data_IF_857584835465
#
_entry.id   IF_857584835465
#
_cell.length_a   1.000
_cell.length_b   1.000
_cell.length_c   1.000
_cell.angle_alpha   90.00
_cell.angle_beta   90.00
_cell.angle_gamma   90.00
#
_symmetry.space_group_name_H-M   'P 1'
#
loop_
_entity.id
_entity.type
_entity.pdbx_description
1 polymer ?
#
# COMPACT_ATOMS: atom_id res chain seq x y z
N UNK A 1 6.81 -33.76 68.85
CA UNK A 1 7.16 -33.70 67.64
C UNK A 1 5.85 -32.24 66.94
N UNK A 2 6.59 -30.92 66.44
CA UNK A 2 5.21 -29.92 66.32
C UNK A 2 6.30 -29.62 64.42
N UNK A 3 4.66 -30.30 63.58
CA UNK A 3 4.79 -30.05 61.85
C UNK A 3 4.40 -28.68 61.76
N UNK A 4 5.56 -27.72 61.43
CA UNK A 4 5.18 -26.32 60.71
C UNK A 4 5.01 -26.85 59.53
N UNK A 5 3.96 -26.11 58.59
CA UNK A 5 3.48 -26.25 57.77
C UNK A 5 4.34 -25.20 56.42
N UNK A 6 4.92 -25.34 55.81
CA UNK A 6 5.57 -24.06 54.64
C UNK A 6 4.59 -23.91 53.47
N UNK A 7 4.25 -22.68 54.10
CA UNK A 7 3.74 -21.91 52.91
C UNK A 7 4.66 -21.70 52.21
N UNK A 8 4.54 -22.72 50.63
CA UNK A 8 4.85 -22.36 49.43
C UNK A 8 4.42 -21.26 48.78
N UNK A 9 5.23 -19.73 48.75
CA UNK A 9 4.40 -18.33 47.87
C UNK A 9 5.00 -19.23 46.44
N UNK A 10 3.95 -19.60 45.51
CA UNK A 10 4.02 -19.16 44.22
C UNK A 10 3.98 -18.27 43.84
N UNK A 11 4.79 -17.34 43.72
CA UNK A 11 5.11 -16.49 42.97
C UNK A 11 4.71 -16.64 41.26
N UNK A 12 3.73 -16.13 40.69
CA UNK A 12 3.66 -15.93 39.55
C UNK A 12 3.81 -14.58 39.10
N UNK A 13 4.88 -14.48 38.67
CA UNK A 13 5.68 -13.46 37.92
C UNK A 13 5.15 -13.65 36.76
N UNK A 14 3.78 -12.91 36.45
CA UNK A 14 2.84 -12.49 35.15
C UNK A 14 4.31 -11.99 34.39
N UNK A 15 4.71 -12.44 33.51
CA UNK A 15 5.34 -11.70 32.17
C UNK A 15 4.44 -10.72 31.55
N UNK A 16 4.07 -9.89 31.88
CA UNK A 16 3.34 -8.84 30.98
C UNK A 16 4.20 -8.33 30.31
N UNK A 17 4.24 -9.13 28.29
CA UNK A 17 4.97 -8.44 27.87
C UNK A 17 3.68 -7.76 27.33
N UNK A 18 4.08 -6.59 27.74
CA UNK A 18 3.78 -5.00 27.49
C UNK A 18 4.43 -5.03 25.82
N UNK A 19 3.76 -5.83 24.67
CA UNK A 19 3.92 -5.25 23.75
C UNK A 19 3.74 -3.65 23.41
N UNK A 20 4.59 -2.80 23.67
CA UNK A 20 4.81 -1.28 23.10
C UNK A 20 4.21 -1.20 21.99
N UNK A 21 3.35 -1.39 21.22
CA UNK A 21 3.28 -1.04 19.99
C UNK A 21 3.59 0.26 19.80
N UNK A 22 4.44 0.34 19.04
CA UNK A 22 5.45 1.44 18.64
C UNK A 22 5.34 2.53 17.67
N UNK A 23 4.46 3.19 18.75
CA UNK A 23 3.26 4.93 17.80
C UNK A 23 4.49 5.08 16.78
N UNK A 24 3.60 5.34 16.06
CA UNK A 24 4.57 6.11 15.07
C UNK A 24 4.71 7.84 15.33
N UNK A 25 5.71 8.54 15.42
CA UNK A 25 5.94 9.83 15.71
C UNK A 25 5.41 10.69 14.51
N UNK A 26 4.72 12.03 15.33
CA UNK A 26 4.67 12.42 13.60
C UNK A 26 5.83 13.40 12.63
N UNK A 27 6.84 13.33 13.17
CA UNK A 27 8.53 13.08 12.47
C UNK A 27 8.29 11.85 11.61
N UNK A 28 7.97 10.62 11.90
CA UNK A 28 8.25 9.21 11.42
C UNK A 28 7.41 9.38 10.37
N UNK A 29 6.01 9.85 10.43
CA UNK A 29 4.85 9.54 9.30
C UNK A 29 5.30 11.28 8.22
N UNK A 30 5.95 11.80 9.01
CA UNK A 30 6.12 12.69 7.91
C UNK A 30 7.22 12.31 6.86
N UNK A 31 8.36 11.08 7.46
CA UNK A 31 9.04 10.61 6.50
C UNK A 31 8.81 9.81 5.66
N UNK A 32 7.71 8.84 6.23
CA UNK A 32 7.18 7.73 5.71
C UNK A 32 6.60 8.60 4.38
N UNK A 33 5.72 10.18 4.60
CA UNK A 33 5.00 10.66 3.46
C UNK A 33 5.84 10.77 2.64
N UNK A 34 6.81 11.65 2.77
CA UNK A 34 7.80 11.82 1.98
C UNK A 34 8.52 10.79 1.11
N UNK A 35 8.87 9.74 1.77
CA UNK A 35 9.45 8.40 0.65
C UNK A 35 8.58 7.88 -0.05
N UNK A 36 7.11 8.30 0.24
CA UNK A 36 6.09 8.16 -0.74
C UNK A 36 5.84 9.07 -1.86
N UNK A 37 6.09 9.98 -1.72
CA UNK A 37 6.25 11.03 -2.73
C UNK A 37 4.64 11.38 -2.59
N UNK A 38 4.59 12.15 -1.76
CA UNK A 38 3.15 12.67 -1.08
C UNK A 38 3.77 14.42 -0.50
N UNK A 39 2.66 15.11 -0.55
CA UNK A 39 2.28 16.02 -0.24
C UNK A 39 1.34 16.66 0.87
N UNK A 40 1.19 17.65 1.87
CA UNK A 40 -0.01 18.31 2.50
C UNK A 40 -0.83 18.58 1.07
N UNK A 41 -1.76 18.47 1.25
CA UNK A 41 -3.17 18.99 0.33
C UNK A 41 -4.31 19.88 1.24
N UNK A 42 -5.29 19.18 1.64
CA UNK A 42 -6.70 19.80 2.70
C UNK A 42 -6.59 18.79 3.91
N UNK A 43 -6.00 19.95 5.27
CA UNK A 43 -6.30 19.15 6.52
C UNK A 43 -5.44 18.44 6.35
N UNK A 44 -6.03 17.10 6.88
CA UNK A 44 -4.97 15.72 7.29
C UNK A 44 -5.15 15.04 5.63
N UNK A 45 -5.33 15.45 4.79
CA UNK A 45 -5.21 14.58 3.48
C UNK A 45 -3.42 14.73 2.83
N UNK A 46 -3.08 13.81 2.23
CA UNK A 46 -2.15 13.84 1.70
C UNK A 46 -2.06 13.87 0.32
N UNK A 47 -1.27 14.47 -1.05
CA UNK A 47 -1.80 13.94 -2.41
C UNK A 47 -0.23 13.32 -2.81
N UNK A 48 -0.07 12.84 -4.14
CA UNK A 48 0.82 12.57 -4.54
C UNK A 48 1.27 14.30 -4.94
N UNK A 49 2.40 13.85 -5.37
CA UNK A 49 3.39 15.45 -5.74
C UNK A 49 3.22 15.10 -7.84
N UNK A 50 3.25 13.79 -8.28
CA UNK A 50 3.13 14.15 -9.16
C UNK A 50 2.16 13.01 -9.53
N UNK A 51 1.63 12.67 -11.54
CA UNK A 51 0.36 11.54 -11.71
C UNK A 51 1.52 10.20 -11.58
N UNK A 52 0.34 9.59 -11.46
CA UNK A 52 1.19 8.06 -11.76
C UNK A 52 1.67 7.88 -13.00
N UNK A 53 2.78 7.46 -12.93
CA UNK A 53 4.06 7.31 -14.42
C UNK A 53 3.46 6.11 -14.82
N UNK A 54 3.67 5.67 -16.27
CA UNK A 54 4.11 4.58 -16.68
C UNK A 54 4.88 3.48 -15.60
N UNK A 55 5.82 3.80 -15.43
CA UNK A 55 6.90 2.91 -14.85
C UNK A 55 5.84 3.09 -13.31
N UNK A 56 5.37 3.54 -12.78
CA UNK A 56 4.42 2.63 -11.26
C UNK A 56 4.15 1.81 -11.42
N UNK A 57 2.41 2.11 -12.93
CA UNK A 57 1.83 1.21 -13.22
C UNK A 57 2.67 -0.38 -13.79
N UNK A 58 3.47 -0.29 -14.49
CA UNK A 58 4.39 -1.43 -14.71
C UNK A 58 4.64 -2.21 -14.11
N UNK A 59 5.42 -1.52 -12.58
CA UNK A 59 5.51 -2.12 -11.21
C UNK A 59 4.79 -2.65 -10.40
N UNK A 60 3.78 -2.11 -10.76
CA UNK A 60 1.99 -2.63 -10.30
C UNK A 60 1.57 -3.97 -10.86
N UNK A 61 1.70 -3.95 -12.21
CA UNK A 61 1.60 -5.03 -13.02
C UNK A 61 2.08 -6.04 -12.91
N UNK A 62 4.22 -6.10 -12.85
CA UNK A 62 4.98 -6.70 -12.72
C UNK A 62 4.98 -7.71 -10.94
N UNK A 63 3.67 -7.00 -10.29
CA UNK A 63 3.86 -7.22 -9.28
C UNK A 63 2.79 -8.17 -8.87
N UNK A 64 1.66 -7.82 -10.21
CA UNK A 64 0.50 -9.36 -9.89
C UNK A 64 1.24 -10.09 -10.47
N UNK A 65 1.52 -9.82 -11.70
CA UNK A 65 1.93 -11.42 -12.53
C UNK A 65 2.98 -12.27 -12.00
N UNK A 66 3.92 -11.64 -10.78
CA UNK A 66 4.41 -12.21 -9.99
C UNK A 66 3.80 -13.00 -8.86
N UNK A 67 2.81 -12.61 -8.43
CA UNK A 67 1.99 -12.95 -7.21
C UNK A 67 0.96 -13.40 -7.60
N UNK A 68 0.28 -13.17 -8.59
CA UNK A 68 -1.03 -14.36 -9.22
C UNK A 68 -0.61 -15.15 -10.68
N UNK A 69 0.12 -14.68 -11.05
CA UNK A 69 0.43 -15.11 -12.88
C UNK A 69 -0.41 -14.35 -13.88
N UNK A 70 0.19 -14.43 -14.83
CA UNK A 70 -0.35 -13.78 -15.95
C UNK A 70 -2.07 -14.07 -16.04
N UNK A 71 -2.47 -15.16 -16.49
CA UNK A 71 -3.39 -15.59 -16.66
C UNK A 71 -4.87 -14.91 -15.15
N UNK A 72 -4.04 -14.88 -14.40
CA UNK A 72 -5.29 -14.16 -13.28
C UNK A 72 -6.08 -13.29 -13.76
N UNK A 73 -6.97 -13.23 -12.69
CA UNK A 73 -8.24 -11.71 -12.91
C UNK A 73 -7.61 -10.84 -12.60
N UNK A 74 -6.61 -10.53 -11.22
CA UNK A 74 -5.94 -9.52 -11.14
C UNK A 74 -5.04 -8.82 -11.90
N UNK A 75 -4.04 -10.04 -12.67
CA UNK A 75 -3.46 -9.42 -13.83
C UNK A 75 -4.23 -8.56 -14.63
N UNK A 76 -5.15 -9.34 -15.67
CA UNK A 76 -6.07 -9.48 -16.81
C UNK A 76 -6.62 -7.84 -16.55
N UNK A 77 -6.82 -7.59 -14.82
CA UNK A 77 -8.47 -6.22 -14.66
C UNK A 77 -6.92 -4.95 -14.69
N UNK A 78 -5.57 -5.28 -14.63
CA UNK A 78 -5.21 -4.07 -14.88
C UNK A 78 -4.35 -3.84 -16.11
N UNK A 79 -5.30 -4.13 -16.97
CA UNK A 79 -4.49 -4.22 -18.98
C UNK A 79 -5.04 -2.63 -19.02
N UNK A 80 -3.77 -1.56 -19.42
CA UNK A 80 -4.85 -0.18 -19.62
C UNK A 80 -6.13 -0.33 -21.33
N UNK A 81 -6.67 0.54 -21.23
CA UNK A 81 -7.65 0.77 -22.03
C UNK A 81 -6.53 1.53 -23.64
N UNK A 82 -5.78 1.16 -24.48
CA UNK A 82 -5.72 1.94 -25.22
C UNK A 82 -6.29 2.92 -26.25
N UNK A 83 -7.59 2.62 -26.01
CA UNK A 83 -7.67 3.71 -27.39
C UNK A 83 -8.09 5.31 -26.51
N UNK A 84 -7.91 5.29 -25.13
CA UNK A 84 -7.18 6.40 -24.82
C UNK A 84 -5.90 6.88 -25.14
N UNK A 85 -5.17 6.46 -25.31
CA UNK A 85 -3.75 6.58 -25.89
C UNK A 85 -3.73 7.42 -27.64
N UNK A 86 -4.55 6.12 -28.15
CA UNK A 86 -4.78 6.63 -29.58
C UNK A 86 -5.63 7.79 -30.20
N UNK A 87 -6.62 8.15 -29.12
CA UNK A 87 -6.89 9.39 -29.21
C UNK A 87 -5.66 10.52 -29.46
N UNK A 88 -4.80 10.59 -28.30
CA UNK A 88 -4.02 11.44 -27.96
C UNK A 88 -2.76 11.27 -29.11
N UNK A 89 -2.77 10.25 -29.64
CA UNK A 89 -0.99 10.33 -30.10
C UNK A 89 -1.39 9.32 -31.68
N UNK A 90 -0.53 9.32 -32.80
CA UNK A 90 -0.44 8.43 -33.71
C UNK A 90 -0.70 6.97 -33.08
N UNK A 91 -1.22 5.98 -33.91
CA UNK A 91 -1.38 4.58 -33.42
C UNK A 91 -0.07 3.72 -33.38
N UNK A 92 1.14 4.14 -34.16
CA UNK A 92 2.27 3.39 -33.58
C UNK A 92 3.22 4.01 -32.67
N UNK A 93 2.94 5.14 -31.73
CA UNK A 93 3.14 5.54 -30.22
C UNK A 93 2.34 4.85 -29.90
N UNK A 94 0.71 4.79 -29.44
CA UNK A 94 0.02 4.68 -28.72
C UNK A 94 0.02 3.33 -28.19
N UNK A 95 0.67 2.18 -29.47
CA UNK A 95 0.55 1.29 -28.74
C UNK A 95 2.07 0.42 -27.85
N UNK A 96 2.72 1.21 -27.55
CA UNK A 96 4.28 1.32 -27.18
C UNK A 96 4.44 2.40 -26.04
N UNK A 97 3.43 3.26 -25.67
CA UNK A 97 3.43 4.08 -24.95
C UNK A 97 3.44 3.46 -23.25
N UNK A 98 2.77 2.89 -22.46
CA UNK A 98 2.82 2.70 -21.42
C UNK A 98 4.15 1.71 -21.21
N UNK A 99 5.09 0.99 -22.40
CA UNK A 99 5.95 0.00 -22.02
C UNK A 99 7.20 0.63 -22.61
N UNK A 100 7.44 1.54 -23.43
CA UNK A 100 8.46 2.25 -24.22
C UNK A 100 9.78 2.92 -23.29
N UNK A 101 10.59 2.74 -22.36
CA UNK A 101 11.47 3.14 -22.31
C UNK A 101 11.59 5.02 -22.34
N UNK A 102 11.25 5.81 -23.19
CA UNK A 102 11.47 6.77 -22.98
C UNK A 102 9.82 7.47 -22.82
N UNK A 103 8.84 6.70 -22.61
CA UNK A 103 7.35 7.00 -21.78
C UNK A 103 7.17 6.88 -20.46
N UNK A 104 8.53 6.77 -19.86
CA UNK A 104 8.23 5.68 -18.66
C UNK A 104 7.91 7.04 -17.39
N UNK A 105 8.81 8.23 -17.61
CA UNK A 105 8.37 8.82 -16.87
C UNK A 105 6.84 10.00 -17.35
N UNK A 106 5.91 9.29 -17.95
CA UNK A 106 5.07 10.02 -18.66
C UNK A 106 3.63 9.50 -17.47
N UNK A 107 2.98 10.47 -17.38
CA UNK A 107 1.26 9.77 -16.86
C UNK A 107 0.95 8.48 -17.36
N UNK A 108 0.78 7.86 -16.89
CA UNK A 108 -0.02 6.67 -17.34
C UNK A 108 -1.54 6.99 -17.71
N UNK A 109 -1.84 6.39 -19.12
CA UNK A 109 -2.87 6.71 -19.91
C UNK A 109 -4.01 4.95 -19.73
N UNK A 110 -5.54 5.68 -20.07
CA UNK A 110 -6.20 4.43 -20.26
C UNK A 110 -6.63 3.53 -18.74
N UNK A 111 -6.58 3.94 -17.53
CA UNK A 111 -6.80 3.63 -16.55
C UNK A 111 -8.35 4.16 -16.67
N UNK A 112 -9.31 2.81 -15.91
CA UNK A 112 -10.64 3.22 -15.35
C UNK A 112 -10.53 3.23 -14.07
N UNK A 113 -11.12 3.68 -13.43
CA UNK A 113 -11.81 4.61 -12.03
C UNK A 113 -11.13 3.00 -11.25
N UNK A 114 -12.34 1.98 -11.60
CA UNK A 114 -11.55 0.73 -10.47
C UNK A 114 -10.10 0.10 -10.35
N UNK A 115 -9.67 0.48 -11.70
CA UNK A 115 -8.13 -0.01 -11.85
C UNK A 115 -7.20 0.89 -10.48
N UNK A 116 -7.79 2.57 -10.97
CA UNK A 116 -7.12 3.28 -10.10
C UNK A 116 -7.37 2.89 -8.73
N UNK A 117 -8.60 2.56 -8.22
CA UNK A 117 -8.66 2.09 -6.88
C UNK A 117 -7.79 1.18 -6.63
N UNK A 118 -8.03 -0.02 -7.03
CA UNK A 118 -7.13 -1.28 -6.72
C UNK A 118 -5.65 -0.88 -6.75
N UNK A 119 -5.01 0.16 -7.57
CA UNK A 119 -3.60 0.39 -7.63
C UNK A 119 -2.97 1.24 -6.45
N UNK A 120 -4.75 1.61 -5.65
CA UNK A 120 -4.18 2.29 -4.37
C UNK A 120 -4.23 1.69 -3.22
N UNK A 121 -5.11 0.55 -3.55
CA UNK A 121 -5.44 -0.51 -2.30
C UNK A 121 -3.87 -0.91 -2.20
N UNK A 122 -3.31 -1.75 -3.44
CA UNK A 122 -2.19 -2.52 -3.67
C UNK A 122 -0.79 -1.24 -2.92
N UNK A 123 -0.68 0.17 -3.59
CA UNK A 123 0.13 0.79 -2.80
C UNK A 123 0.28 1.05 -1.46
N UNK A 124 -0.93 1.04 -1.06
CA UNK A 124 -1.20 1.05 0.85
C UNK A 124 -0.61 -0.33 1.41
N UNK A 125 -1.04 -1.77 0.72
CA UNK A 125 -0.30 -2.82 1.17
C UNK A 125 1.11 -2.63 1.47
N UNK A 126 1.89 -2.24 -0.17
CA UNK A 126 3.61 -2.02 0.11
C UNK A 126 3.83 -1.23 0.80
N UNK A 127 3.50 -0.18 1.14
CA UNK A 127 4.20 0.88 2.14
C UNK A 127 3.42 0.28 3.45
N UNK A 128 2.40 0.09 4.16
CA UNK A 128 1.89 -0.55 4.76
C UNK A 128 3.52 -1.56 5.25
N UNK A 129 3.41 -2.54 4.17
CA UNK A 129 4.38 -3.88 4.59
C UNK A 129 5.71 -3.10 5.02
N UNK A 130 6.03 -2.02 4.08
CA UNK A 130 7.59 -1.77 4.46
C UNK A 130 7.86 -0.66 5.47
N UNK A 131 6.68 -0.16 5.87
CA UNK A 131 6.57 0.48 7.49
C UNK A 131 6.90 -0.63 8.31
N UNK A 132 6.19 -1.81 8.80
CA UNK A 132 6.33 -2.75 9.56
C UNK A 132 7.35 -3.45 9.47
N UNK A 133 7.77 -3.48 8.14
CA UNK A 133 9.43 -4.53 8.72
C UNK A 133 10.39 -3.12 8.62
N UNK A 134 10.58 -2.26 8.24
CA UNK A 134 11.33 -1.25 8.30
C UNK A 134 11.41 0.16 9.44
N UNK A 135 10.69 -0.04 9.67
CA UNK A 135 10.46 1.16 11.22
C UNK A 135 9.57 0.45 12.50
N UNK A 136 8.82 -0.14 11.84
CA UNK A 136 8.30 -1.26 13.75
C UNK A 136 9.09 -2.64 13.65
N UNK A 137 9.41 -2.81 12.77
CA UNK A 137 11.01 -4.33 13.21
C UNK A 137 9.58 -5.37 13.15
N UNK A 138 8.64 -5.55 12.81
CA UNK A 138 7.49 -6.31 12.71
C UNK A 138 8.39 -7.37 11.78
N UNK A 139 8.52 -8.66 12.27
CA UNK A 139 9.20 -9.77 11.41
C UNK A 139 7.79 -10.78 10.87
N UNK A 140 7.09 -10.98 11.46
CA UNK A 140 5.81 -12.28 11.56
C UNK A 140 4.30 -10.98 11.40
N UNK A 141 3.91 -11.21 10.43
CA UNK A 141 2.43 -11.14 10.49
C UNK A 141 1.29 -11.85 10.65
N UNK A 142 0.47 -10.95 11.26
CA UNK A 142 -0.80 -12.16 11.37
C UNK A 142 -1.95 -11.37 10.65
N UNK A 143 -2.92 -12.38 9.81
CA UNK A 143 -4.08 -11.89 9.75
C UNK A 143 -5.13 -12.92 9.69
N UNK A 144 -6.79 -12.42 9.73
CA UNK A 144 -7.68 -12.32 9.73
C UNK A 144 -7.78 -13.41 8.81
N UNK A 145 -7.27 -13.46 8.15
CA UNK A 145 -7.71 -14.66 6.92
C UNK A 145 -6.38 -15.84 6.66
N UNK A 146 -6.09 -17.11 5.66
CA UNK A 146 -5.08 -17.45 5.58
C UNK A 146 -4.90 -17.08 4.27
N UNK A 147 -4.53 -15.95 4.19
CA UNK A 147 -3.47 -15.34 2.83
C UNK A 147 -2.19 -15.28 3.50
N UNK A 148 -1.20 -15.41 2.07
CA UNK A 148 0.04 -15.53 1.74
C UNK A 148 0.68 -13.99 1.34
N UNK A 149 -0.43 -13.26 0.76
CA UNK A 149 0.04 -12.14 0.26
C UNK A 149 -0.43 -11.14 1.53
N UNK A 150 0.65 -10.22 1.31
CA UNK A 150 0.08 -8.77 2.92
C UNK A 150 -1.31 -8.20 2.31
N UNK A 151 -1.77 -7.96 2.86
CA UNK A 151 -3.20 -7.26 2.79
C UNK A 151 -3.20 -6.39 3.76
N UNK A 152 -3.71 -5.00 4.22
CA UNK A 152 -3.84 -4.46 5.42
C UNK A 152 -5.60 -4.28 5.67
N UNK A 153 -6.46 -4.62 4.84
CA UNK A 153 -7.53 -4.80 4.95
C UNK A 153 -7.83 -6.72 5.60
N UNK A 154 -7.11 -7.55 5.66
CA UNK A 154 -6.46 -8.63 6.55
C UNK A 154 -5.30 -8.88 7.39
N UNK A 155 -5.02 -7.80 7.53
CA UNK A 155 -3.78 -7.57 8.87
C UNK A 155 -4.22 -7.37 9.95
N UNK A 156 -4.05 -8.05 10.93
CA UNK A 156 -4.30 -7.92 12.68
C UNK A 156 -3.68 -6.41 13.34
N UNK A 157 -3.93 -5.19 13.10
CA UNK A 157 -2.76 -3.64 13.17
C UNK A 157 -2.96 -4.08 14.40
N UNK A 158 -1.71 -3.82 15.09
CA UNK A 158 -1.29 -3.56 16.79
C UNK A 158 -2.07 -1.98 17.10
N UNK A 159 -3.01 -2.13 18.25
CA UNK A 159 -3.78 -1.04 18.82
C UNK A 159 -2.43 0.11 18.58
N UNK A 160 -2.97 1.36 18.52
CA UNK A 160 -2.43 2.44 18.35
C UNK A 160 -1.18 2.81 17.04
N UNK A 161 -1.32 1.96 15.94
CA UNK A 161 -0.54 2.23 14.60
C UNK A 161 -1.65 2.63 13.76
N UNK A 162 -0.91 3.69 13.09
CA UNK A 162 -2.01 3.73 11.86
C UNK A 162 -1.24 3.41 10.46
N UNK A 163 -1.84 3.29 9.49
CA UNK A 163 -1.28 3.40 8.05
C UNK A 163 -1.55 4.33 7.09
N UNK A 164 -0.62 5.05 6.15
CA UNK A 164 -1.58 5.08 5.24
C UNK A 164 -2.44 5.08 4.41
N UNK A 165 -3.44 5.31 3.88
CA UNK A 165 -5.09 4.68 3.47
C UNK A 165 -4.79 5.72 2.16
N UNK A 166 -4.75 5.04 0.87
CA UNK A 166 -4.33 5.81 -0.36
C UNK A 166 -6.00 5.70 -0.87
N UNK A 167 -6.13 6.48 -1.87
CA UNK A 167 -7.41 6.37 -2.63
C UNK A 167 -7.38 7.03 -3.48
N UNK A 168 -8.44 7.40 -4.37
CA UNK A 168 -8.93 7.81 -5.61
C UNK A 168 -10.16 8.67 -5.53
N UNK A 169 -10.48 10.11 -5.29
CA UNK A 169 -12.05 10.54 -6.02
C UNK A 169 -12.51 10.01 -6.60
N UNK A 170 -13.71 10.13 -6.35
CA UNK A 170 -14.95 9.34 -7.30
C UNK A 170 -15.20 10.40 -8.64
N UNK A 171 -14.91 11.49 -8.04
CA UNK A 171 -15.14 12.71 -9.53
C UNK A 171 -14.38 12.39 -10.58
N UNK A 172 -12.99 12.12 -9.79
CA UNK A 172 -11.60 11.57 -10.72
C UNK A 172 -12.13 11.27 -11.97
N UNK A 173 -11.29 12.02 -13.21
CA UNK A 173 -11.37 11.28 -14.39
C UNK A 173 -10.09 10.45 -14.59
N UNK A 174 -9.81 8.97 -14.62
CA UNK A 174 -8.76 8.65 -14.09
C UNK A 174 -8.00 8.17 -15.39
N UNK A 175 -8.84 8.45 -16.68
CA UNK A 175 -8.52 7.97 -18.05
C UNK A 175 -6.99 8.80 -18.60
N UNK A 176 -7.11 9.91 -18.10
CA UNK A 176 -6.24 10.76 -18.71
C UNK A 176 -4.53 11.42 -18.08
N UNK A 177 -4.62 9.82 -16.75
CA UNK A 177 -3.19 9.99 -15.75
C UNK A 177 -4.53 10.67 -14.38
N UNK A 178 -3.83 10.33 -13.19
CA UNK A 178 -4.82 10.20 -11.91
C UNK A 178 -3.68 10.53 -10.72
N UNK A 179 -3.89 10.81 -9.68
CA UNK A 179 -2.92 10.99 -8.25
C UNK A 179 -3.85 9.95 -7.42
N UNK A 180 -3.15 9.15 -6.35
CA UNK A 180 -3.19 8.84 -5.52
C UNK A 180 -3.38 10.16 -4.37
N UNK A 181 -4.79 10.51 -3.67
CA UNK A 181 -4.60 10.63 -2.18
C UNK A 181 -4.38 9.76 -1.11
N UNK A 182 -4.23 10.26 0.15
CA UNK A 182 -3.92 9.69 1.24
C UNK A 182 -4.49 10.42 2.30
N UNK A 183 -4.68 9.28 3.90
CA UNK A 183 -4.77 9.68 4.86
C UNK A 183 -4.03 8.37 5.97
N UNK A 184 -3.66 9.12 7.35
CA UNK A 184 -3.39 8.10 7.84
C UNK A 184 -4.67 7.23 8.87
N UNK A 185 -5.05 6.51 8.55
CA UNK A 185 -6.23 5.58 9.49
C UNK A 185 -5.58 4.26 10.83
#
# INVERSE_FOLDING_TARGET
>A
MKFRPIFLFLLCVGCFYATFAQQLTPKMQQKVAANVNLTPFVGETLCDKSYILNVDWLEYQWWLEKTYGKESEQYKSSVLDLSVARKLMPDSIAVVYANHPQFRNRPVLGVSPAQAAAYCRWRADRVAESMLVQQLKVRTFQFTTDTKVFSLDDYIVPEGVQFLRFFVPADMDTRYGFYCFAMWK
#
